data_IF_478453638620
#
_entry.id   IF_478453638620
#
_cell.length_a   1.000
_cell.length_b   1.000
_cell.length_c   1.000
_cell.angle_alpha   90.00
_cell.angle_beta   90.00
_cell.angle_gamma   90.00
#
_symmetry.space_group_name_H-M   'P 1'
#
loop_
_entity.id
_entity.type
_entity.pdbx_description
1 polymer ?
#
# COMPACT_ATOMS: atom_id res chain seq x y z
N UNK A 1 9.60 -2.60 10.00
CA UNK A 1 8.47 -2.77 10.40
C UNK A 1 7.37 -2.51 9.52
N UNK A 2 7.35 -1.19 9.60
CA UNK A 2 6.18 -0.77 8.50
C UNK A 2 6.02 -0.96 7.35
N UNK A 3 7.55 -1.46 6.66
CA UNK A 3 7.51 -1.97 5.07
C UNK A 3 6.69 -2.86 5.19
N UNK A 4 7.00 -4.29 6.35
CA UNK A 4 6.90 -5.15 5.93
C UNK A 4 5.28 -5.49 6.78
N UNK A 5 4.62 -4.22 7.56
CA UNK A 5 3.24 -4.26 7.65
C UNK A 5 2.59 -3.96 5.95
N UNK A 6 3.09 -3.20 5.27
CA UNK A 6 2.44 -2.66 3.83
C UNK A 6 2.68 -3.99 3.26
N UNK A 7 3.87 -4.66 2.79
CA UNK A 7 3.87 -5.92 2.06
C UNK A 7 2.74 -7.38 2.61
N UNK A 8 2.65 -7.58 3.82
CA UNK A 8 2.21 -8.33 3.98
C UNK A 8 0.26 -8.03 4.15
N UNK A 9 0.04 -6.55 3.92
CA UNK A 9 -1.27 -6.43 4.20
C UNK A 9 -1.81 -5.93 2.61
N UNK A 10 -0.82 -5.03 1.91
CA UNK A 10 -1.29 -5.42 0.70
C UNK A 10 -1.41 -6.26 -0.06
N UNK A 11 -0.95 -8.02 0.24
CA UNK A 11 -1.29 -9.07 -0.21
C UNK A 11 -2.87 -9.30 -0.06
N UNK A 12 -3.37 -8.62 0.89
CA UNK A 12 -4.96 -9.80 1.19
C UNK A 12 -5.76 -8.76 0.51
N UNK A 13 -7.13 -9.29 0.20
CA UNK A 13 -8.00 -8.76 -0.75
C UNK A 13 -8.55 -7.17 -0.47
N UNK A 14 -8.67 -7.07 0.78
CA UNK A 14 -8.53 -5.82 1.44
C UNK A 14 -7.68 -4.65 1.36
N UNK A 15 -6.91 -5.11 1.63
CA UNK A 15 -5.60 -4.35 0.95
C UNK A 15 -4.95 -3.32 2.65
N UNK A 16 -4.36 -2.77 2.85
CA UNK A 16 -3.71 -1.56 4.18
C UNK A 16 -5.46 -0.85 4.45
N UNK A 17 -5.13 -1.08 5.61
CA UNK A 17 -6.39 -0.02 6.86
C UNK A 17 -5.34 1.02 6.88
N UNK A 18 -6.02 2.02 6.62
CA UNK A 18 -5.13 3.40 6.77
C UNK A 18 -5.37 3.54 8.13
N UNK A 19 -6.65 3.45 8.91
CA UNK A 19 -6.63 3.70 9.98
C UNK A 19 -6.22 2.46 11.18
N UNK A 20 -6.03 1.06 10.89
CA UNK A 20 -5.02 0.68 11.17
C UNK A 20 -3.67 0.67 11.72
N UNK A 21 -3.37 1.31 10.60
CA UNK A 21 -1.86 1.32 10.39
C UNK A 21 -2.00 2.75 11.19
N UNK A 22 -2.45 3.74 11.39
CA UNK A 22 -2.45 4.49 12.03
C UNK A 22 -2.72 4.06 13.57
N UNK A 23 -3.59 3.57 13.85
CA UNK A 23 -3.35 2.84 15.64
C UNK A 23 -2.04 2.39 15.82
N UNK A 24 -1.20 1.58 14.72
CA UNK A 24 -0.51 0.23 14.71
C UNK A 24 1.19 1.49 14.99
N UNK A 25 0.79 2.84 14.17
CA UNK A 25 2.25 3.21 13.95
C UNK A 25 2.04 4.40 14.40
N UNK A 26 0.98 4.84 14.99
CA UNK A 26 0.82 6.30 15.48
C UNK A 26 1.50 7.21 14.05
N UNK A 27 1.21 6.92 12.52
CA UNK A 27 1.70 7.70 11.62
C UNK A 27 0.62 7.38 10.35
N UNK A 28 0.33 8.43 9.43
CA UNK A 28 -0.48 8.14 8.42
C UNK A 28 0.69 7.11 7.31
N UNK A 29 -0.05 5.59 7.14
CA UNK A 29 1.07 5.14 5.70
C UNK A 29 0.89 6.15 4.34
N UNK A 30 0.13 6.97 3.91
CA UNK A 30 -0.07 8.55 3.06
C UNK A 30 1.01 9.20 3.05
N UNK A 31 1.35 9.59 4.44
CA UNK A 31 2.65 10.37 4.15
C UNK A 31 4.05 9.59 4.55
N UNK A 32 3.96 8.51 5.26
CA UNK A 32 5.29 7.75 5.34
C UNK A 32 5.88 7.64 4.28
N UNK A 33 5.01 6.99 3.52
CA UNK A 33 4.93 6.36 1.79
C UNK A 33 4.86 6.81 0.78
N UNK A 34 4.92 8.33 0.99
CA UNK A 34 4.36 9.66 -0.27
C UNK A 34 4.82 9.30 -1.28
N UNK A 35 5.85 8.86 -1.28
CA UNK A 35 6.62 8.61 -2.67
C UNK A 35 6.32 7.61 -3.64
N UNK A 36 6.20 6.57 -2.55
CA UNK A 36 6.05 5.10 -2.98
C UNK A 36 4.88 4.99 -3.27
N UNK A 37 4.01 5.43 -2.87
CA UNK A 37 2.51 5.02 -3.20
C UNK A 37 2.16 6.36 -4.37
N UNK A 38 2.55 7.42 -4.63
CA UNK A 38 2.49 8.33 -5.25
C UNK A 38 2.74 7.65 -6.95
N UNK A 39 3.57 6.88 -6.62
CA UNK A 39 4.63 6.37 -8.33
C UNK A 39 4.12 5.29 -7.97
N UNK A 40 3.38 4.24 -7.59
CA UNK A 40 2.37 3.19 -7.58
C UNK A 40 0.96 3.76 -8.10
N UNK A 41 0.41 4.45 -7.50
CA UNK A 41 -1.03 4.69 -8.06
C UNK A 41 -0.65 5.42 -9.31
N UNK A 42 0.04 6.28 -9.80
CA UNK A 42 0.47 6.66 -11.13
C UNK A 42 0.60 5.69 -12.38
N UNK A 43 1.36 4.27 -11.53
CA UNK A 43 1.58 3.14 -12.72
C UNK A 43 0.27 2.50 -12.37
N UNK A 44 -1.08 2.93 -12.11
CA UNK A 44 -2.37 2.31 -11.88
C UNK A 44 -1.68 1.16 -11.48
N UNK A 45 -1.16 0.54 -10.54
CA UNK A 45 -0.82 -0.70 -9.82
C UNK A 45 -1.66 -0.09 -8.31
N UNK A 46 -1.70 0.58 -7.46
CA UNK A 46 -2.45 0.62 -6.94
C UNK A 46 -3.61 1.60 -6.60
N UNK A 47 -4.62 1.49 -6.05
CA UNK A 47 -5.80 2.67 -5.55
C UNK A 47 -5.99 2.68 -4.20
N UNK A 48 -6.12 4.09 -3.87
CA UNK A 48 -6.81 4.66 -2.49
C UNK A 48 -8.25 4.75 -2.36
N UNK A 49 -8.94 4.07 -2.08
CA UNK A 49 -10.02 3.79 -1.47
C UNK A 49 -10.77 3.64 -0.21
N UNK A 50 -11.60 5.13 -0.13
CA UNK A 50 -11.80 5.27 1.50
C UNK A 50 -10.39 4.95 2.33
N UNK A 51 -10.60 4.20 3.41
CA UNK A 51 -9.83 3.93 4.24
C UNK A 51 -8.97 2.64 4.11
N UNK A 52 -8.65 2.58 2.58
CA UNK A 52 -7.78 1.25 1.98
C UNK A 52 -7.05 1.86 0.95
N UNK A 53 -5.50 1.17 1.33
CA UNK A 53 -5.30 1.29 -0.10
C UNK A 53 -4.66 -0.30 -0.54
N UNK A 54 -4.80 -0.56 -1.67
CA UNK A 54 -4.92 -1.90 -2.20
C UNK A 54 -4.98 -2.09 -3.71
N UNK A 55 -4.45 -3.11 -4.12
CA UNK A 55 -3.90 -3.19 -5.28
C UNK A 55 -4.97 -3.52 -6.48
N UNK A 56 -4.93 -2.49 -7.83
CA UNK A 56 -5.90 -2.63 -8.61
C UNK A 56 -5.63 -4.22 -9.19
N UNK A 57 -6.37 -4.82 -10.24
CA UNK A 57 -5.99 -5.62 -11.59
C UNK A 57 -4.92 -5.54 -11.82
N UNK A 58 -4.18 -4.42 -12.57
CA UNK A 58 -2.77 -4.72 -12.94
C UNK A 58 -1.87 -4.54 -11.76
N UNK A 59 -2.16 -4.32 -10.78
CA UNK A 59 -1.00 -4.50 -9.54
C UNK A 59 -0.94 -5.55 -9.45
N UNK A 60 -2.10 -6.52 -9.14
CA UNK A 60 -2.28 -8.15 -9.01
C UNK A 60 -1.05 -8.72 -10.37
N UNK A 61 -1.34 -8.28 -10.99
CA UNK A 61 -0.62 -8.81 -12.71
C UNK A 61 1.16 -8.69 -12.22
N UNK A 62 1.34 -7.53 -11.57
CA UNK A 62 2.68 -7.02 -12.07
C UNK A 62 2.87 -6.93 -10.27
N UNK A 63 2.48 -7.50 -9.37
CA UNK A 63 2.53 -7.37 -7.73
C UNK A 63 3.64 -7.32 -7.35
N UNK A 64 4.80 -8.27 -7.99
CA UNK A 64 6.67 -7.73 -8.05
C UNK A 64 6.58 -6.33 -7.58
N UNK A 65 6.76 -5.40 -8.90
CA UNK A 65 6.95 -4.42 -8.93
C UNK A 65 6.59 -3.35 -7.72
N UNK A 66 5.57 -3.58 -7.23
CA UNK A 66 4.75 -3.29 -5.75
C UNK A 66 5.50 -3.57 -4.69
N UNK A 67 6.24 -4.72 -4.88
CA UNK A 67 6.73 -5.56 -3.17
C UNK A 67 7.85 -4.76 -3.18
N UNK A 68 8.83 -4.54 -4.98
CA UNK A 68 10.08 -3.86 -5.35
C UNK A 68 10.47 -2.50 -4.39
N UNK A 69 8.98 -2.04 -4.09
CA UNK A 69 9.32 -0.19 -3.27
C UNK A 69 8.95 -0.43 -1.95
N UNK A 70 8.72 -1.52 -0.86
CA UNK A 70 8.70 -1.96 0.21
C UNK A 70 9.67 -2.98 0.96
N UNK A 71 10.57 -3.23 0.15
CA UNK A 71 11.74 -4.20 0.42
C UNK A 71 12.80 -3.35 1.10
#
# INVERSE_FOLDING_TARGET
MQKEYMLLNLRKLDGVSILKFKEKFACNPIFLFRNELEKLVNEKLLMVDGNFIKLTNKGLDLANLVWEEFV
#
